data_IF_022228585826
#
_entry.id   IF_022228585826
#
_cell.length_a   1.000
_cell.length_b   1.000
_cell.length_c   1.000
_cell.angle_alpha   90.00
_cell.angle_beta   90.00
_cell.angle_gamma   90.00
#
_symmetry.space_group_name_H-M   'P 1'
#
loop_
_entity.id
_entity.type
_entity.pdbx_description
1 polymer ?
#
# COMPACT_ATOMS: atom_id res chain seq x y z
N UNK A 1 12.93 51.41 -22.51
CA UNK A 1 13.29 50.61 -21.10
C UNK A 1 11.94 50.43 -20.81
N UNK A 2 10.84 49.64 -21.31
CA UNK A 2 9.92 49.18 -20.74
C UNK A 2 9.11 47.89 -21.20
N UNK A 3 9.44 46.84 -20.34
CA UNK A 3 8.69 45.74 -20.04
C UNK A 3 7.94 45.69 -19.13
N UNK A 4 6.93 46.00 -18.62
CA UNK A 4 6.81 45.90 -17.53
C UNK A 4 5.62 44.35 -17.94
N UNK A 5 6.20 43.60 -17.00
CA UNK A 5 5.13 42.33 -17.30
C UNK A 5 3.26 42.64 -16.49
N UNK A 6 2.72 42.65 -17.04
CA UNK A 6 1.31 42.80 -16.94
C UNK A 6 0.79 41.47 -15.47
N UNK A 7 -0.16 41.88 -14.91
CA UNK A 7 -0.86 41.34 -13.76
C UNK A 7 -0.82 40.02 -14.21
N UNK A 8 -1.22 39.40 -15.11
CA UNK A 8 -1.31 37.51 -15.96
C UNK A 8 -0.65 36.57 -15.22
N UNK A 9 0.59 37.38 -15.63
CA UNK A 9 2.15 36.39 -15.73
C UNK A 9 2.83 36.45 -14.32
N UNK A 10 2.47 37.18 -13.30
CA UNK A 10 2.81 37.11 -12.14
C UNK A 10 1.81 35.77 -11.63
N UNK A 11 0.29 36.17 -12.16
CA UNK A 11 -0.69 34.76 -11.62
C UNK A 11 -0.25 33.73 -12.27
N UNK A 12 -0.07 33.94 -13.83
CA UNK A 12 0.08 32.19 -13.95
C UNK A 12 0.86 31.65 -13.27
N UNK A 13 2.14 32.18 -13.20
CA UNK A 13 3.60 31.83 -12.59
C UNK A 13 2.80 31.04 -11.10
N UNK A 14 2.81 32.00 -10.10
CA UNK A 14 2.24 31.56 -8.57
C UNK A 14 0.80 30.12 -8.69
N UNK A 15 0.21 29.97 -10.13
CA UNK A 15 -0.69 29.11 -10.46
C UNK A 15 0.46 28.20 -10.60
N UNK A 16 1.32 27.84 -11.66
CA UNK A 16 1.82 26.59 -11.93
C UNK A 16 2.66 26.30 -10.95
N UNK A 17 3.47 27.04 -9.85
CA UNK A 17 4.10 26.62 -8.56
C UNK A 17 3.05 25.92 -7.76
N UNK A 18 2.06 26.40 -7.61
CA UNK A 18 0.85 25.68 -7.04
C UNK A 18 0.80 24.26 -7.08
N UNK A 19 0.36 24.21 -8.72
CA UNK A 19 0.03 23.16 -9.18
C UNK A 19 1.67 22.04 -8.71
N UNK A 20 2.45 21.99 -9.23
CA UNK A 20 3.57 21.51 -8.86
C UNK A 20 3.87 21.05 -7.56
N UNK A 21 3.61 21.67 -6.76
CA UNK A 21 3.50 21.63 -4.66
C UNK A 21 2.40 20.49 -4.71
N UNK A 22 1.22 20.82 -5.41
CA UNK A 22 0.05 19.94 -5.00
C UNK A 22 0.44 18.02 -6.05
N UNK A 23 0.86 18.30 -7.03
CA UNK A 23 1.24 17.00 -7.56
C UNK A 23 2.60 16.44 -6.73
N UNK A 24 3.45 16.96 -5.92
CA UNK A 24 4.49 16.50 -5.23
C UNK A 24 3.74 15.99 -4.09
N UNK A 25 2.68 16.93 -3.46
CA UNK A 25 1.89 15.68 -2.33
C UNK A 25 1.52 15.27 -2.33
N UNK A 26 0.25 14.60 -3.81
CA UNK A 26 0.01 13.53 -4.12
C UNK A 26 1.05 12.20 -3.82
N UNK A 27 2.18 12.59 -4.55
CA UNK A 27 3.29 11.19 -4.47
C UNK A 27 3.53 10.99 -3.31
N UNK A 28 3.06 11.63 -2.12
CA UNK A 28 4.07 10.69 -0.47
C UNK A 28 2.04 10.37 -0.08
N UNK A 29 0.96 9.95 -0.80
CA UNK A 29 0.20 9.70 -0.21
C UNK A 29 0.17 8.20 -1.13
N UNK A 30 0.94 7.39 -0.57
CA UNK A 30 1.26 6.15 -0.91
C UNK A 30 0.78 5.77 0.65
N UNK A 31 -0.65 5.24 1.30
CA UNK A 31 -1.43 5.42 2.08
C UNK A 31 -0.74 4.12 2.09
N UNK A 32 -0.97 3.55 3.83
CA UNK A 32 0.21 2.89 4.52
C UNK A 32 -0.98 0.73 4.09
N UNK A 33 -0.49 0.83 2.62
CA UNK A 33 -1.73 -0.20 2.34
C UNK A 33 -0.73 -1.60 2.64
N UNK A 34 -0.47 -2.16 4.42
CA UNK A 34 -0.09 -2.95 4.79
C UNK A 34 -0.02 -4.02 3.45
N UNK A 35 0.93 -4.59 3.12
CA UNK A 35 0.82 -5.68 2.14
C UNK A 35 0.06 -7.08 3.37
N UNK A 36 -0.77 -7.92 3.22
CA UNK A 36 -1.50 -8.68 3.67
C UNK A 36 -0.12 -9.99 3.13
N UNK A 37 0.23 -10.70 3.90
CA UNK A 37 0.30 -10.96 5.41
C UNK A 37 1.26 -9.85 6.23
N UNK A 38 1.14 -9.07 7.57
CA UNK A 38 2.24 -8.74 8.25
C UNK A 38 2.70 -9.55 9.09
N UNK A 39 2.14 -10.36 9.64
CA UNK A 39 2.36 -11.27 10.74
C UNK A 39 2.20 -12.94 10.33
N UNK A 40 2.19 -13.85 11.05
CA UNK A 40 1.97 -15.09 10.88
C UNK A 40 0.79 -15.06 11.22
N UNK A 41 -0.15 -16.31 10.46
CA UNK A 41 -1.12 -16.61 10.38
C UNK A 41 -1.83 -17.64 11.33
N UNK A 42 -2.44 -17.50 12.18
CA UNK A 42 -3.00 -18.57 13.01
C UNK A 42 -3.74 -19.04 12.59
N UNK A 43 -3.98 -20.40 11.74
CA UNK A 43 -5.03 -21.33 11.43
C UNK A 43 -5.56 -22.21 12.84
N UNK A 44 -6.56 -22.13 12.61
CA UNK A 44 -7.96 -22.87 13.65
C UNK A 44 -8.54 -23.60 12.96
N UNK A 45 -8.46 -24.94 14.14
CA UNK A 45 -8.87 -26.22 13.11
C UNK A 45 -9.57 -26.44 14.86
N UNK A 46 -11.09 -26.53 14.21
CA UNK A 46 -12.31 -26.98 15.43
C UNK A 46 -11.98 -28.29 15.42
N UNK A 47 -11.05 -29.22 15.47
CA UNK A 47 -10.92 -30.43 15.35
C UNK A 47 -9.93 -30.81 16.12
N UNK A 48 -9.98 -32.22 16.82
CA UNK A 48 -8.83 -33.16 17.71
C UNK A 48 -7.29 -32.96 16.39
N UNK A 49 -6.41 -32.59 17.68
CA UNK A 49 -5.25 -33.03 16.60
C UNK A 49 -4.89 -34.50 16.40
N UNK A 50 -4.12 -34.44 15.36
CA UNK A 50 -4.03 -35.89 14.55
C UNK A 50 -5.39 -36.27 13.73
N UNK A 51 -6.39 -35.76 13.88
CA UNK A 51 -7.55 -36.12 13.56
C UNK A 51 -7.13 -35.56 11.68
N UNK A 52 -8.11 -36.30 10.51
CA UNK A 52 -7.91 -35.80 9.53
C UNK A 52 -8.06 -34.72 8.75
N UNK A 53 -8.91 -33.60 9.76
CA UNK A 53 -9.08 -32.37 9.30
C UNK A 53 -7.47 -31.65 9.75
N UNK A 54 -7.14 -32.02 11.25
CA UNK A 54 -5.47 -31.51 11.61
C UNK A 54 -4.80 -31.87 10.38
N UNK A 55 -4.90 -32.39 9.54
CA UNK A 55 -3.56 -33.32 9.00
C UNK A 55 -3.59 -32.42 7.89
N UNK A 56 -4.85 -32.34 6.95
CA UNK A 56 -4.74 -31.61 5.96
C UNK A 56 -5.07 -30.36 6.39
N UNK A 57 -5.12 -29.54 7.51
CA UNK A 57 -4.50 -28.48 7.60
C UNK A 57 -3.13 -28.27 7.48
N UNK A 58 -2.81 -28.51 7.80
CA UNK A 58 -0.78 -28.94 8.84
C UNK A 58 -0.47 -28.83 6.89
N UNK A 59 -1.06 -30.11 5.85
CA UNK A 59 -0.75 -29.85 4.80
C UNK A 59 -0.94 -28.49 3.88
N UNK A 60 -1.91 -27.79 4.15
CA UNK A 60 -2.48 -26.44 3.47
C UNK A 60 -1.76 -25.45 3.94
N UNK A 61 -1.11 -25.25 5.37
CA UNK A 61 -0.62 -24.33 5.96
C UNK A 61 0.91 -24.27 5.12
N UNK A 62 1.29 -25.72 4.67
CA UNK A 62 2.61 -24.88 4.31
C UNK A 62 2.70 -24.66 2.81
N UNK A 63 1.68 -24.71 2.13
CA UNK A 63 1.17 -24.32 0.87
C UNK A 63 0.72 -22.33 0.46
N UNK A 64 -0.11 -22.52 1.84
CA UNK A 64 -0.58 -21.20 1.95
C UNK A 64 0.97 -20.55 2.58
N UNK A 65 1.70 -20.81 3.27
CA UNK A 65 3.01 -20.00 3.50
C UNK A 65 3.68 -19.44 2.64
N UNK A 66 3.81 -20.30 1.57
CA UNK A 66 4.60 -20.53 0.29
C UNK A 66 4.24 -19.17 -0.89
N UNK A 67 2.85 -19.72 -0.90
CA UNK A 67 2.09 -18.73 -1.99
C UNK A 67 2.32 -17.02 -1.07
N UNK A 68 2.07 -16.62 0.52
CA UNK A 68 1.99 -15.27 0.66
C UNK A 68 3.63 -15.26 1.53
N UNK A 69 4.49 -15.67 1.33
CA UNK A 69 5.92 -15.43 1.60
C UNK A 69 6.05 -15.60 3.20
N UNK A 70 5.01 -16.23 4.05
CA UNK A 70 4.85 -15.54 5.13
C UNK A 70 4.08 -17.59 5.93
N UNK A 71 5.49 -18.39 6.83
CA UNK A 71 4.62 -19.22 7.35
C UNK A 71 3.50 -18.64 8.14
#
# INVERSE_FOLDING_TARGET
MSNMPCAPQCLQRTLAAAMVLAAAASATCDGARAEYPERQITMIVCFPAGGGTDIAARLINTSLGEALGKP
#
